data_IF_951672557078
#
_entry.id   IF_951672557078
#
_cell.length_a   1.000
_cell.length_b   1.000
_cell.length_c   1.000
_cell.angle_alpha   90.00
_cell.angle_beta   90.00
_cell.angle_gamma   90.00
#
_symmetry.space_group_name_H-M   'P 1'
#
loop_
_entity.id
_entity.type
_entity.pdbx_description
1 polymer ?
#
# COMPACT_ATOMS: atom_id res chain seq x y z
N UNK A 1 2.72 4.77 7.52
CA UNK A 1 3.56 5.65 8.15
C UNK A 1 2.76 6.41 9.04
N UNK A 2 3.26 7.17 9.81
CA UNK A 2 2.49 8.00 11.08
C UNK A 2 3.48 9.20 11.07
N UNK A 3 2.89 10.11 11.13
CA UNK A 3 3.11 11.68 10.97
C UNK A 3 3.25 11.84 12.84
N UNK A 4 4.25 12.77 13.11
CA UNK A 4 5.09 12.69 14.39
C UNK A 4 5.54 13.85 14.42
N UNK A 5 4.69 14.75 15.41
CA UNK A 5 5.54 16.25 14.99
C UNK A 5 6.61 16.29 16.30
N UNK A 6 7.73 17.46 15.30
CA UNK A 6 9.34 17.57 16.24
C UNK A 6 9.29 19.21 16.43
N UNK A 7 8.79 19.73 16.92
CA UNK A 7 8.80 21.20 16.95
C UNK A 7 7.87 21.98 16.31
N UNK A 8 8.09 22.79 15.13
CA UNK A 8 7.25 23.00 14.11
C UNK A 8 6.85 22.29 12.75
N UNK A 9 7.71 20.83 12.32
CA UNK A 9 7.27 20.17 11.58
C UNK A 9 6.79 18.94 11.87
N UNK A 10 6.11 18.13 11.28
CA UNK A 10 5.83 17.20 10.70
C UNK A 10 6.14 16.38 10.31
N UNK A 11 7.00 14.86 10.98
CA UNK A 11 7.99 13.84 10.17
C UNK A 11 7.48 13.07 10.30
N UNK A 12 7.36 12.10 8.47
CA UNK A 12 7.32 11.09 8.76
C UNK A 12 7.60 9.80 9.12
N UNK A 13 7.62 9.51 10.30
CA UNK A 13 7.91 8.26 10.90
C UNK A 13 7.60 6.39 10.74
N UNK A 14 8.20 5.67 10.22
CA UNK A 14 7.97 4.35 9.87
C UNK A 14 7.60 3.87 11.18
N UNK A 15 6.65 3.05 11.07
CA UNK A 15 5.93 2.39 12.52
C UNK A 15 5.93 0.65 12.22
N UNK A 16 5.95 -0.40 12.60
CA UNK A 16 5.88 -1.87 12.53
C UNK A 16 4.04 -1.73 12.65
N UNK A 17 3.15 -2.21 11.53
CA UNK A 17 2.07 -2.76 11.57
C UNK A 17 1.64 -4.02 12.00
N UNK A 18 0.77 -4.20 12.94
CA UNK A 18 0.07 -5.37 13.17
C UNK A 18 -0.38 -6.17 11.49
N UNK A 19 -0.76 -7.64 12.30
CA UNK A 19 -0.84 -8.50 11.01
C UNK A 19 -2.30 -8.09 10.86
N UNK A 20 -3.19 -7.88 11.18
CA UNK A 20 -4.48 -7.04 11.25
C UNK A 20 -4.68 -5.93 9.98
N UNK A 21 -3.37 -4.76 10.86
CA UNK A 21 -3.00 -4.01 9.76
C UNK A 21 -2.59 -3.92 8.34
N UNK A 22 -2.04 -5.01 8.12
CA UNK A 22 -1.45 -5.18 7.40
C UNK A 22 -2.05 -6.06 6.08
N UNK A 23 -2.94 -7.00 6.14
CA UNK A 23 -3.67 -7.63 5.75
C UNK A 23 -5.07 -6.47 5.13
N UNK A 24 -5.57 -5.62 5.90
CA UNK A 24 -6.30 -4.61 5.45
C UNK A 24 -5.87 -3.87 4.62
N UNK A 25 -4.40 -3.79 4.72
CA UNK A 25 -3.92 -2.57 3.86
C UNK A 25 -3.77 -2.99 2.44
N UNK A 26 -3.09 -4.37 2.66
CA UNK A 26 -3.03 -4.97 1.35
C UNK A 26 -4.45 -5.45 0.52
N UNK A 27 -5.61 -5.49 1.49
CA UNK A 27 -6.86 -5.77 0.29
C UNK A 27 -7.46 -4.42 0.01
N UNK A 28 -6.98 -3.28 0.40
CA UNK A 28 -7.32 -1.93 0.11
C UNK A 28 -6.48 -1.81 -1.06
N UNK A 29 -5.23 -1.83 -1.25
CA UNK A 29 -4.46 -2.07 -2.48
C UNK A 29 -5.07 -2.70 -3.94
N UNK A 30 -5.45 -4.00 -3.31
CA UNK A 30 -6.13 -4.69 -3.97
C UNK A 30 -7.47 -3.91 -4.62
N UNK A 31 -8.19 -3.55 -4.42
CA UNK A 31 -9.67 -2.92 -4.37
C UNK A 31 -8.49 -1.52 -5.11
N UNK A 32 -8.29 -0.29 -5.15
CA UNK A 32 -7.60 0.18 -5.64
C UNK A 32 -7.31 0.37 -6.83
N UNK A 33 -6.30 -1.03 -7.22
CA UNK A 33 -5.95 -1.30 -8.38
C UNK A 33 -6.90 -1.99 -9.07
N UNK A 34 -7.91 -2.24 -8.70
CA UNK A 34 -9.21 -3.03 -9.59
C UNK A 34 -10.17 -2.27 -9.72
N UNK A 35 -10.21 -1.03 -9.65
CA UNK A 35 -11.00 0.51 -9.52
C UNK A 35 -10.60 0.76 -11.05
N UNK A 36 -9.11 1.18 -10.92
CA UNK A 36 -8.38 1.55 -12.21
C UNK A 36 -8.58 0.38 -13.42
N UNK A 37 -8.83 -0.59 -13.63
CA UNK A 37 -9.26 -1.09 -14.68
C UNK A 37 -10.63 -1.31 -15.14
N UNK A 38 -11.73 -0.21 -14.39
CA UNK A 38 -12.96 0.50 -14.66
C UNK A 38 -13.27 0.55 -16.58
N UNK A 39 -12.36 0.54 -17.29
CA UNK A 39 -12.41 0.60 -18.46
C UNK A 39 -12.76 -0.41 -18.86
N UNK A 40 -11.96 -1.44 -18.93
CA UNK A 40 -12.13 -2.85 -19.26
C UNK A 40 -12.98 -3.19 -19.15
N UNK A 41 -13.79 -3.87 -17.94
CA UNK A 41 -14.70 -4.73 -17.49
C UNK A 41 -15.71 -3.88 -16.29
N UNK A 42 -17.10 -3.75 -17.13
CA UNK A 42 -18.41 -2.76 -15.66
C UNK A 42 -18.33 -3.74 -14.74
N UNK A 43 -17.99 -5.56 -14.35
CA UNK A 43 -18.56 -6.08 -13.39
C UNK A 43 -16.88 -6.34 -12.42
N UNK A 44 -17.52 -5.40 -11.44
CA UNK A 44 -16.36 -5.43 -10.29
C UNK A 44 -15.74 -6.87 -10.20
N UNK A 45 -16.79 -8.11 -9.94
CA UNK A 45 -16.03 -9.23 -8.95
C UNK A 45 -15.03 -9.78 -10.52
N UNK A 46 -15.12 -9.65 -12.20
CA UNK A 46 -14.26 -9.68 -12.85
C UNK A 46 -12.88 -8.86 -13.16
N UNK A 47 -13.32 -7.49 -12.36
CA UNK A 47 -12.02 -7.23 -12.34
C UNK A 47 -11.21 -7.46 -10.85
N UNK A 48 -11.83 -7.84 -10.22
CA UNK A 48 -10.97 -8.11 -8.59
C UNK A 48 -10.40 -9.58 -9.21
N UNK A 49 -11.08 -10.28 -9.57
CA UNK A 49 -10.61 -11.69 -9.69
C UNK A 49 -9.30 -11.64 -10.91
N UNK A 50 -9.58 -10.46 -12.00
CA UNK A 50 -8.37 -10.03 -12.33
C UNK A 50 -6.90 -9.56 -11.96
N UNK A 51 -7.04 -8.74 -10.89
CA UNK A 51 -6.33 -8.45 -9.95
C UNK A 51 -5.03 -9.27 -9.18
N UNK A 52 -6.51 -10.14 -8.58
CA UNK A 52 -6.21 -11.04 -8.13
C UNK A 52 -4.70 -11.98 -8.62
N UNK A 53 -5.40 -12.44 -9.80
CA UNK A 53 -4.32 -13.31 -11.12
C UNK A 53 -3.36 -11.84 -10.90
N UNK A 54 -3.26 -11.36 -11.13
CA UNK A 54 -2.24 -10.37 -11.35
C UNK A 54 -1.18 -9.87 -10.14
N UNK A 55 -1.70 -9.95 -9.35
CA UNK A 55 -0.68 -10.29 -7.96
C UNK A 55 -0.16 -11.46 -7.72
N UNK A 56 -0.84 -12.50 -7.59
CA UNK A 56 -0.29 -13.46 -7.93
C UNK A 56 0.96 -14.10 -9.01
N UNK A 57 1.12 -13.07 -10.27
CA UNK A 57 2.28 -13.49 -11.38
C UNK A 57 2.99 -11.98 -11.10
N UNK A 58 3.10 -11.34 -9.91
CA UNK A 58 3.73 -10.43 -9.79
C UNK A 58 3.81 -9.04 -10.39
N UNK A 59 2.58 -9.09 -10.99
CA UNK A 59 2.93 -7.79 -12.11
C UNK A 59 1.40 -6.86 -11.66
N UNK A 60 1.34 -6.74 -10.56
CA UNK A 60 -0.29 -5.61 -10.17
C UNK A 60 0.19 -4.83 -9.55
N UNK A 61 -0.02 -3.65 -9.81
CA UNK A 61 0.00 -2.17 -9.39
C UNK A 61 0.21 -2.20 -7.70
N UNK A 62 -0.68 -3.16 -7.02
CA UNK A 62 -0.78 -3.24 -5.68
C UNK A 62 0.67 -3.58 -5.17
N UNK A 63 1.39 -4.48 -5.44
CA UNK A 63 2.84 -4.77 -5.41
C UNK A 63 4.01 -3.25 -5.60
N UNK A 64 3.66 -2.50 -6.56
CA UNK A 64 4.01 -1.29 -6.62
C UNK A 64 3.91 -0.15 -5.26
N UNK A 65 2.47 -0.05 -4.89
CA UNK A 65 2.62 -0.02 -3.77
C UNK A 65 3.01 -0.12 -2.90
N UNK A 66 3.41 -1.77 -2.29
CA UNK A 66 4.30 -2.17 -1.04
C UNK A 66 5.42 -1.57 -1.65
N UNK A 67 6.39 -1.77 -2.52
CA UNK A 67 7.77 -1.12 -2.84
C UNK A 67 7.76 0.03 -2.51
N UNK A 68 6.54 1.24 -3.08
CA UNK A 68 6.99 2.41 -2.84
C UNK A 68 6.72 2.63 -1.30
N UNK A 69 6.05 1.98 -0.51
CA UNK A 69 6.48 2.67 0.67
C UNK A 69 6.95 2.09 1.68
N UNK A 70 7.51 0.73 1.30
CA UNK A 70 8.72 -0.10 1.80
C UNK A 70 9.98 0.90 2.03
N UNK A 71 10.31 1.43 0.81
CA UNK A 71 11.03 2.44 0.07
C UNK A 71 11.11 3.55 1.07
N UNK A 72 10.32 4.29 1.06
CA UNK A 72 9.74 5.65 1.52
C UNK A 72 9.64 5.40 3.00
N UNK A 73 9.76 4.13 3.86
CA UNK A 73 10.19 3.56 5.33
C UNK A 73 11.90 3.64 5.62
N UNK A 74 12.16 2.88 4.27
CA UNK A 74 13.62 3.08 4.34
C UNK A 74 14.49 4.11 4.61
N UNK A 75 14.15 5.37 3.71
CA UNK A 75 14.36 6.52 3.96
C UNK A 75 14.05 7.25 4.93
N UNK A 76 13.02 7.49 5.75
CA UNK A 76 12.65 7.77 6.78
C UNK A 76 12.81 6.84 7.99
N UNK A 77 13.76 6.34 7.89
CA UNK A 77 13.66 5.11 9.59
C UNK A 77 14.48 5.91 10.03
N UNK A 78 15.62 7.40 9.92
CA UNK A 78 15.95 7.99 11.21
C UNK A 78 15.08 9.04 11.59
N UNK A 79 14.07 8.64 10.91
CA UNK A 79 12.77 9.57 12.15
C UNK A 79 12.32 8.98 13.12
N UNK A 80 12.55 7.53 13.18
CA UNK A 80 12.02 6.46 14.64
C UNK A 80 13.12 7.04 15.18
N UNK A 81 13.05 8.22 16.10
CA UNK A 81 13.50 8.37 17.77
C UNK A 81 14.00 7.15 18.15
N UNK A 82 15.05 7.13 18.96
CA UNK A 82 15.70 5.84 20.00
C UNK A 82 14.61 5.97 20.66
#
# INVERSE_FOLDING_TARGET
MVGRRKGTKVMQTPQPLTAKQRRRQAWKWIVDASDKRQGTEKDFGRRLAQECLAVLNGQSEALKKVTGTHTLGVTGRANVGR
#
